data_IF_749910810951
#
_entry.id   IF_749910810951
#
_cell.length_a   1.000
_cell.length_b   1.000
_cell.length_c   1.000
_cell.angle_alpha   90.00
_cell.angle_beta   90.00
_cell.angle_gamma   90.00
#
_symmetry.space_group_name_H-M   'P 1'
#
loop_
_entity.id
_entity.type
_entity.pdbx_description
1 polymer ?
#
# COMPACT_ATOMS: atom_id res chain seq x y z
N UNK A 1 -16.94 25.29 13.07
CA UNK A 1 -15.78 25.20 12.86
C UNK A 1 -14.93 24.04 13.23
N UNK A 2 -15.36 22.44 13.44
CA UNK A 2 -14.59 21.12 14.01
C UNK A 2 -13.00 21.29 13.58
N UNK A 3 -12.54 21.14 14.91
CA UNK A 3 -11.09 21.16 14.47
C UNK A 3 -10.89 19.63 13.97
N UNK A 4 -8.92 19.61 13.66
CA UNK A 4 -9.13 18.27 13.01
C UNK A 4 -8.76 17.41 13.81
N UNK A 5 -8.88 17.98 15.38
CA UNK A 5 -8.68 16.14 16.29
C UNK A 5 -9.08 15.25 16.45
N UNK A 6 -11.06 15.47 16.58
CA UNK A 6 -11.69 15.00 16.36
C UNK A 6 -12.20 13.78 15.30
N UNK A 7 -11.29 13.58 14.64
CA UNK A 7 -11.37 12.53 13.44
C UNK A 7 -10.11 11.37 14.38
N UNK A 8 -9.70 11.91 14.99
CA UNK A 8 -8.83 10.45 14.78
C UNK A 8 -8.88 9.44 16.16
N UNK A 9 -9.86 9.71 16.66
CA UNK A 9 -9.77 8.74 18.17
C UNK A 9 -11.10 7.90 17.87
N UNK A 10 -11.80 8.07 16.73
CA UNK A 10 -13.24 7.22 16.47
C UNK A 10 -13.73 6.21 15.84
N UNK A 11 -12.26 5.32 15.46
CA UNK A 11 -12.32 4.08 14.52
C UNK A 11 -10.83 3.23 15.32
N UNK A 12 -10.37 4.09 16.55
CA UNK A 12 -9.31 2.69 16.98
C UNK A 12 -9.97 1.66 17.41
N UNK A 13 -9.85 0.55 16.40
CA UNK A 13 -10.36 -0.55 16.87
C UNK A 13 -8.99 -1.11 18.13
N UNK A 14 -9.41 -1.92 18.94
CA UNK A 14 -8.70 -1.74 20.11
C UNK A 14 -7.66 -3.03 19.17
N UNK A 15 -6.75 -2.94 19.24
CA UNK A 15 -5.00 -4.00 18.70
C UNK A 15 -5.28 -5.39 19.31
N UNK A 16 -6.60 -5.77 20.39
CA UNK A 16 -6.27 -6.87 20.99
C UNK A 16 -7.16 -7.81 20.58
N UNK A 17 -7.89 -8.10 19.79
CA UNK A 17 -8.31 -9.17 19.87
C UNK A 17 -8.90 -9.69 18.08
N UNK A 18 -7.49 -9.81 17.38
CA UNK A 18 -7.45 -10.65 16.20
C UNK A 18 -7.24 -12.17 16.47
N UNK A 19 -7.91 -12.90 16.51
CA UNK A 19 -7.79 -14.46 16.59
C UNK A 19 -6.89 -15.30 15.59
N UNK A 20 -5.89 -16.08 15.89
CA UNK A 20 -5.00 -16.44 14.64
C UNK A 20 -6.05 -17.49 14.04
N UNK A 21 -5.85 -17.21 12.52
CA UNK A 21 -6.68 -17.57 11.43
C UNK A 21 -6.12 -18.77 10.93
N UNK A 22 -6.07 -20.07 11.41
CA UNK A 22 -5.63 -21.03 10.44
C UNK A 22 -5.52 -21.01 9.62
N UNK A 23 -6.40 -20.89 8.52
CA UNK A 23 -6.33 -21.06 6.73
C UNK A 23 -5.27 -19.68 6.50
N UNK A 24 -5.35 -18.54 6.94
CA UNK A 24 -4.68 -17.48 6.68
C UNK A 24 -3.04 -18.06 6.91
N UNK A 25 -2.61 -18.13 7.98
CA UNK A 25 -1.06 -18.51 8.64
C UNK A 25 -0.71 -19.91 7.56
N UNK A 26 -2.03 -20.71 6.82
CA UNK A 26 -1.10 -21.97 5.98
C UNK A 26 -1.20 -21.19 4.63
N UNK A 27 -1.98 -20.21 4.07
CA UNK A 27 -1.69 -19.33 3.38
C UNK A 27 -0.25 -19.01 3.19
N UNK A 28 0.01 -18.02 4.41
CA UNK A 28 1.26 -16.84 4.75
C UNK A 28 2.79 -17.73 4.50
N UNK A 29 2.33 -19.09 5.24
CA UNK A 29 3.70 -19.83 5.55
C UNK A 29 3.56 -20.04 3.54
N UNK A 30 3.27 -20.52 2.75
CA UNK A 30 3.70 -20.65 1.75
C UNK A 30 3.77 -19.70 0.55
N UNK A 31 3.25 -18.14 0.75
CA UNK A 31 4.26 -17.49 0.42
C UNK A 31 5.81 -17.67 0.03
N UNK A 32 6.07 -17.20 -1.29
CA UNK A 32 7.57 -16.79 -1.64
C UNK A 32 7.79 -15.38 -2.07
N UNK A 33 8.70 -14.80 -2.36
CA UNK A 33 9.31 -13.76 -2.61
C UNK A 33 10.98 -13.91 -2.98
N UNK A 34 11.14 -12.88 -4.23
CA UNK A 34 12.28 -12.94 -4.73
C UNK A 34 12.83 -11.31 -4.37
N UNK A 35 14.26 -12.15 -3.47
CA UNK A 35 15.27 -11.01 -2.89
C UNK A 35 15.72 -10.20 -4.39
N UNK A 36 16.52 -9.32 -3.44
CA UNK A 36 17.65 -8.67 -4.50
C UNK A 36 18.61 -9.17 -5.60
N UNK A 37 18.79 -10.48 -4.98
CA UNK A 37 19.87 -11.57 -5.97
C UNK A 37 19.35 -12.27 -6.62
N UNK A 38 17.94 -12.04 -6.35
CA UNK A 38 16.89 -13.49 -7.49
C UNK A 38 16.97 -14.44 -6.72
N UNK A 39 16.74 -14.79 -5.72
CA UNK A 39 17.06 -15.49 -4.71
C UNK A 39 15.60 -16.00 -4.32
N UNK A 40 14.92 -17.51 -4.03
CA UNK A 40 13.97 -17.71 -3.65
C UNK A 40 13.53 -17.28 -1.79
N UNK A 41 12.62 -16.26 -1.72
CA UNK A 41 12.89 -16.07 -0.15
C UNK A 41 11.06 -16.61 0.52
N UNK A 42 11.49 -17.01 1.98
CA UNK A 42 10.88 -17.59 2.73
C UNK A 42 10.09 -16.16 3.73
N UNK A 43 9.29 -15.84 4.06
CA UNK A 43 8.77 -15.16 5.43
C UNK A 43 9.39 -16.01 6.33
N UNK A 44 9.87 -15.25 7.52
CA UNK A 44 10.31 -15.67 9.01
C UNK A 44 8.83 -15.93 9.50
N UNK A 45 9.55 -16.36 11.07
CA UNK A 45 8.04 -17.09 11.73
C UNK A 45 7.52 -15.40 12.22
N UNK A 46 7.78 -15.17 12.66
CA UNK A 46 8.11 -13.19 13.14
C UNK A 46 7.29 -12.58 11.99
N UNK A 47 7.72 -12.35 11.02
CA UNK A 47 7.19 -11.72 10.07
C UNK A 47 5.36 -12.43 9.41
N UNK A 48 5.72 -13.89 9.35
CA UNK A 48 4.33 -14.55 8.94
C UNK A 48 3.44 -13.96 9.63
N UNK A 49 3.53 -14.05 11.50
CA UNK A 49 2.83 -13.80 12.25
C UNK A 49 2.17 -12.20 12.13
N UNK A 50 3.01 -11.07 11.60
CA UNK A 50 2.43 -9.91 11.82
C UNK A 50 1.45 -9.74 10.39
N UNK A 51 2.15 -10.98 9.23
CA UNK A 51 1.45 -10.85 8.11
C UNK A 51 -0.52 -11.31 7.99
N UNK A 52 0.01 -12.69 9.22
CA UNK A 52 -1.74 -12.43 9.74
C UNK A 52 -2.06 -11.06 10.57
N UNK A 53 -1.99 -10.95 11.37
CA UNK A 53 -2.35 -9.81 12.04
C UNK A 53 -2.95 -8.74 10.71
N UNK A 54 -1.65 -8.12 10.22
CA UNK A 54 -1.67 -7.28 9.18
C UNK A 54 -3.24 -7.78 8.15
N UNK A 55 -3.10 -8.78 8.02
CA UNK A 55 -3.90 -9.64 6.53
C UNK A 55 -5.68 -9.56 6.70
N UNK A 56 -5.72 -9.33 8.24
CA UNK A 56 -7.11 -9.09 8.94
C UNK A 56 -7.50 -8.14 9.09
N UNK A 57 -6.56 -6.91 9.34
CA UNK A 57 -7.19 -5.35 9.39
C UNK A 57 -7.04 -4.82 8.30
N UNK A 58 -8.31 -3.82 9.05
CA UNK A 58 -7.99 -2.77 7.59
C UNK A 58 -7.15 -1.64 6.93
N UNK A 59 -6.66 -1.46 8.51
CA UNK A 59 -5.17 -0.03 8.41
C UNK A 59 -3.75 -1.30 9.08
N UNK A 60 -2.99 -1.20 8.21
CA UNK A 60 -2.18 -1.20 9.49
C UNK A 60 -0.88 -0.73 9.41
N UNK A 61 0.31 0.01 10.11
CA UNK A 61 1.72 0.37 10.05
C UNK A 61 2.58 -0.70 10.15
N UNK A 62 3.31 -1.10 9.43
CA UNK A 62 4.38 -2.27 9.37
C UNK A 62 5.83 -1.43 9.57
N UNK A 63 6.17 -1.27 10.95
CA UNK A 63 7.35 -0.64 11.06
C UNK A 63 8.67 -1.37 11.73
N UNK A 64 8.87 -2.05 10.25
CA UNK A 64 9.73 -2.91 10.08
C UNK A 64 11.31 -2.17 9.92
N UNK A 65 12.51 -2.87 9.82
CA UNK A 65 13.65 -2.42 9.53
C UNK A 65 14.07 -1.89 7.86
N UNK A 66 14.47 -1.05 7.66
CA UNK A 66 14.88 -1.05 6.20
C UNK A 66 15.36 -2.86 5.69
N UNK A 67 15.16 -3.07 4.55
CA UNK A 67 15.86 -4.39 4.03
C UNK A 67 14.98 -5.28 4.28
N UNK A 68 13.83 -5.47 5.54
CA UNK A 68 12.97 -6.49 5.87
C UNK A 68 12.23 -6.94 5.26
N UNK A 69 11.98 -6.93 4.29
CA UNK A 69 10.78 -7.37 2.86
C UNK A 69 9.61 -6.43 3.21
N UNK A 70 9.46 -5.30 3.86
CA UNK A 70 8.27 -4.37 3.61
C UNK A 70 7.33 -4.10 2.29
N UNK A 71 8.25 -4.43 0.95
CA UNK A 71 7.44 -4.27 -0.03
C UNK A 71 7.08 -5.33 -0.39
N UNK A 72 7.15 -6.65 0.42
CA UNK A 72 6.82 -7.93 -0.28
C UNK A 72 5.78 -8.12 0.42
N UNK A 73 5.17 -7.80 1.84
CA UNK A 73 4.23 -7.79 2.85
C UNK A 73 3.18 -7.23 2.26
N UNK A 74 3.21 -5.95 1.69
CA UNK A 74 2.41 -5.07 1.24
C UNK A 74 1.98 -5.34 -0.58
N UNK A 75 2.76 -5.74 -1.11
CA UNK A 75 1.95 -6.73 -2.45
C UNK A 75 1.50 -7.78 -2.22
N UNK A 76 1.72 -8.54 -0.78
CA UNK A 76 1.00 -9.67 -0.83
C UNK A 76 -0.42 -9.36 0.19
N UNK A 77 -0.47 -8.68 0.41
CA UNK A 77 -1.19 -7.81 1.50
C UNK A 77 -2.60 -7.50 0.19
N UNK A 78 -1.65 -6.66 -0.45
CA UNK A 78 -2.72 -6.65 -2.05
C UNK A 78 -3.24 -7.49 -2.97
N UNK A 79 -2.61 -8.34 -3.26
CA UNK A 79 -2.84 -9.42 -3.65
C UNK A 79 -4.08 -10.49 -2.86
N UNK A 80 -3.46 -10.79 -1.73
CA UNK A 80 -5.34 -11.02 -0.27
C UNK A 80 -6.39 -10.23 -1.03
N UNK A 81 -6.13 -9.40 -0.82
CA UNK A 81 -7.64 -8.36 -1.04
C UNK A 81 -8.24 -8.58 -1.90
N UNK A 82 -7.42 -8.72 -3.32
CA UNK A 82 -7.92 -8.85 -4.18
C UNK A 82 -8.59 -9.91 -4.90
N UNK A 83 -7.70 -11.14 -4.21
CA UNK A 83 -8.71 -12.90 -4.17
C UNK A 83 -9.72 -13.03 -3.35
N UNK A 84 -9.86 -12.03 -2.62
CA UNK A 84 -11.23 -11.45 -1.42
C UNK A 84 -12.13 -11.05 -2.37
N UNK A 85 -12.46 -10.14 -3.61
CA UNK A 85 -12.82 -9.39 -4.08
C UNK A 85 -12.99 -8.09 -3.91
N UNK A 86 -12.20 -7.64 -2.94
CA UNK A 86 -12.22 -6.65 -1.89
C UNK A 86 -11.77 -5.29 -2.89
N UNK A 87 -10.63 -5.48 -3.64
CA UNK A 87 -10.28 -4.51 -4.28
C UNK A 87 -10.04 -4.73 -5.79
N UNK A 88 -9.74 -3.78 -6.77
CA UNK A 88 -9.67 -4.28 -8.24
C UNK A 88 -7.83 -3.63 -8.17
N UNK A 89 -7.02 -2.64 -7.43
CA UNK A 89 -5.74 -2.21 -8.29
C UNK A 89 -5.18 -1.99 -6.42
N UNK A 90 -4.10 -1.84 -6.20
CA UNK A 90 -2.95 -1.32 -5.64
C UNK A 90 -2.69 -0.11 -5.93
N UNK A 91 -2.85 0.79 -4.97
CA UNK A 91 -1.98 1.98 -5.05
C UNK A 91 -1.08 2.15 -4.52
N UNK A 92 0.32 2.41 -4.83
CA UNK A 92 1.66 2.62 -4.19
C UNK A 92 1.64 4.74 -4.24
N UNK A 93 2.43 5.17 -3.21
CA UNK A 93 2.27 6.60 -3.10
C UNK A 93 3.90 6.44 -2.08
N UNK A 94 4.93 6.41 -3.09
CA UNK A 94 6.46 6.46 -2.37
C UNK A 94 7.13 7.63 -3.05
N UNK A 95 8.50 7.89 -2.43
CA UNK A 95 9.33 8.82 -3.33
C UNK A 95 9.47 8.37 -4.69
N UNK A 96 9.85 9.09 -5.89
CA UNK A 96 10.52 8.61 -6.91
C UNK A 96 11.86 8.02 -7.08
N UNK A 97 12.61 7.88 -6.08
CA UNK A 97 13.65 6.82 -6.17
C UNK A 97 13.29 5.58 -5.61
N UNK A 98 11.96 5.44 -4.27
CA UNK A 98 11.68 4.28 -3.96
C UNK A 98 11.43 3.24 -5.08
N UNK A 99 10.24 4.04 -6.02
CA UNK A 99 9.27 3.81 -7.43
C UNK A 99 10.53 3.27 -8.16
N UNK A 100 11.49 3.60 -8.34
CA UNK A 100 12.38 3.45 -9.15
C UNK A 100 13.12 2.46 -9.56
N UNK A 101 13.86 2.11 -7.80
CA UNK A 101 14.75 1.34 -7.55
C UNK A 101 14.10 0.11 -6.14
N UNK A 102 12.83 -0.12 -6.27
CA UNK A 102 12.65 -0.94 -4.96
C UNK A 102 11.21 -1.56 -6.06
N UNK A 103 10.19 -0.64 -6.15
CA UNK A 103 8.82 -1.43 -6.32
C UNK A 103 8.71 -1.66 -7.99
N UNK A 104 9.45 -0.81 -9.13
CA UNK A 104 9.59 -1.29 -10.23
C UNK A 104 10.37 -2.47 -10.78
N UNK A 105 11.52 -2.95 -10.09
CA UNK A 105 11.88 -3.99 -10.52
C UNK A 105 11.53 -4.80 -9.67
N UNK A 106 10.97 -4.93 -8.33
CA UNK A 106 10.01 -6.19 -7.56
C UNK A 106 9.02 -6.64 -8.31
N UNK A 107 8.30 -5.67 -9.44
CA UNK A 107 7.17 -5.87 -9.67
C UNK A 107 7.45 -6.46 -11.25
N UNK A 108 8.11 -6.17 -11.76
CA UNK A 108 8.59 -7.06 -12.69
C UNK A 108 9.55 -8.29 -12.61
N UNK A 109 10.05 -8.67 -11.24
CA UNK A 109 10.28 -10.04 -10.79
C UNK A 109 9.44 -10.86 -11.17
N UNK A 110 7.98 -9.99 -10.14
CA UNK A 110 7.60 -11.14 -10.13
C UNK A 110 6.01 -10.83 -10.82
N UNK A 111 6.55 -10.66 -12.67
CA UNK A 111 5.82 -10.99 -13.63
C UNK A 111 4.15 -10.15 -12.98
N UNK A 112 4.31 -8.83 -12.79
CA UNK A 112 3.46 -8.05 -12.49
C UNK A 112 2.78 -6.87 -13.36
N UNK A 113 1.67 -6.89 -13.52
CA UNK A 113 1.45 -5.62 -14.31
C UNK A 113 1.21 -4.40 -13.61
N UNK A 114 2.07 -3.03 -14.03
CA UNK A 114 1.90 -1.72 -13.43
C UNK A 114 1.72 -0.90 -14.52
N UNK A 115 1.31 0.41 -14.23
CA UNK A 115 1.42 1.90 -14.16
C UNK A 115 2.16 3.05 -13.48
N UNK A 116 3.14 3.57 -13.78
CA UNK A 116 3.72 4.55 -13.20
C UNK A 116 3.18 5.48 -13.81
N UNK A 117 2.60 6.59 -13.02
CA UNK A 117 1.99 7.94 -13.41
C UNK A 117 2.99 9.01 -13.49
N UNK A 118 3.04 9.40 -14.56
CA UNK A 118 3.63 10.14 -14.62
C UNK A 118 3.30 12.24 -15.31
N UNK A 119 1.94 11.60 -16.04
CA UNK A 119 1.41 12.76 -16.47
C UNK A 119 -0.51 12.12 -16.97
N UNK A 120 -1.11 12.77 -16.96
CA UNK A 120 -2.72 12.51 -17.45
C UNK A 120 -2.97 11.57 -18.05
N UNK A 121 -2.25 11.35 -18.87
CA UNK A 121 -2.38 10.29 -20.33
C UNK A 121 -2.51 8.96 -19.42
N UNK A 122 -1.58 8.41 -18.49
CA UNK A 122 -1.41 7.48 -17.92
C UNK A 122 -2.35 6.81 -17.26
N UNK A 123 -3.72 7.79 -16.70
CA UNK A 123 -4.73 7.31 -15.87
C UNK A 123 -5.44 6.48 -17.05
N UNK A 124 -5.38 6.66 -18.41
CA UNK A 124 -6.12 5.87 -19.41
C UNK A 124 -5.31 4.44 -19.52
N UNK A 125 -3.85 4.27 -19.14
CA UNK A 125 -3.30 2.77 -19.18
C UNK A 125 -3.91 1.67 -18.19
N UNK A 126 -4.25 2.75 -17.14
CA UNK A 126 -5.00 1.41 -15.99
C UNK A 126 -6.10 0.79 -16.35
N UNK A 127 -5.96 -0.51 -15.84
CA UNK A 127 -6.32 -1.56 -16.13
C UNK A 127 -6.74 -2.42 -14.56
N UNK A 128 -7.54 -2.89 -14.57
CA UNK A 128 -8.12 -4.05 -13.56
C UNK A 128 -7.20 -5.16 -12.88
N UNK A 129 -6.86 -5.28 -12.00
CA UNK A 129 -5.37 -5.90 -11.65
C UNK A 129 -3.80 -5.53 -11.29
N UNK A 130 -4.17 -4.09 -11.89
CA UNK A 130 -2.42 -3.32 -11.67
C UNK A 130 -2.24 -3.22 -10.36
N UNK A 131 -1.26 -2.63 -10.41
CA UNK A 131 -0.23 -1.76 -9.28
C UNK A 131 -0.05 -0.54 -10.26
N UNK A 132 -0.90 0.87 -9.14
CA UNK A 132 -0.89 2.12 -9.76
C UNK A 132 0.78 3.13 -8.72
N UNK A 133 1.43 3.51 -9.50
CA UNK A 133 2.66 3.73 -8.86
C UNK A 133 2.49 5.33 -9.17
N UNK A 134 2.32 6.30 -7.78
CA UNK A 134 2.44 7.60 -8.05
C UNK A 134 3.66 7.86 -7.05
N UNK A 135 4.52 8.90 -7.24
CA UNK A 135 5.37 9.75 -6.28
C UNK A 135 4.74 10.56 -5.90
N UNK A 136 5.52 11.10 -4.77
CA UNK A 136 5.22 12.03 -3.62
C UNK A 136 5.23 13.33 -4.88
N UNK A 137 6.40 13.80 -5.56
CA UNK A 137 6.77 14.66 -6.42
C UNK A 137 5.19 14.41 -7.53
N UNK A 138 4.60 13.38 -8.18
CA UNK A 138 3.85 13.34 -9.03
C UNK A 138 2.27 13.93 -8.37
N UNK A 139 2.01 13.49 -7.19
CA UNK A 139 1.07 13.62 -6.39
C UNK A 139 0.98 15.41 -6.48
N UNK A 140 2.10 15.84 -5.65
CA UNK A 140 2.32 17.54 -5.47
C UNK A 140 2.30 18.29 -6.63
N UNK A 141 2.65 17.92 -8.16
CA UNK A 141 2.32 18.64 -9.12
C UNK A 141 0.89 18.34 -10.12
N UNK A 142 0.34 17.34 -9.82
CA UNK A 142 -1.15 16.82 -10.74
C UNK A 142 -2.11 16.39 -9.52
N UNK A 143 -2.19 16.79 -8.19
CA UNK A 143 -2.78 16.80 -7.34
C UNK A 143 -4.58 16.75 -7.69
N UNK A 144 -4.91 17.28 -8.65
CA UNK A 144 -6.29 17.67 -8.97
C UNK A 144 -6.63 16.36 -9.56
N UNK A 145 -5.67 16.09 -10.59
CA UNK A 145 -5.78 15.29 -11.53
C UNK A 145 -6.12 13.68 -10.95
N UNK A 146 -4.86 13.68 -9.94
CA UNK A 146 -4.87 12.39 -9.23
C UNK A 146 -6.25 12.12 -8.13
N UNK A 147 -6.72 13.27 -7.96
CA UNK A 147 -7.41 13.82 -6.67
C UNK A 147 -9.27 12.90 -7.50
N UNK A 148 -9.25 13.42 -8.63
CA UNK A 148 -10.65 12.91 -9.39
C UNK A 148 -10.56 11.41 -10.09
N UNK A 149 -9.43 11.11 -10.41
CA UNK A 149 -9.08 9.71 -10.56
C UNK A 149 -9.56 9.20 -9.12
N UNK A 150 -8.97 9.38 -8.17
CA UNK A 150 -8.89 8.69 -7.13
C UNK A 150 -10.59 8.30 -6.46
N UNK A 151 -11.19 9.71 -6.54
CA UNK A 151 -12.42 9.29 -6.68
C UNK A 151 -13.44 8.57 -7.18
N UNK A 152 -12.80 8.20 -8.24
CA UNK A 152 -13.84 6.83 -9.52
C UNK A 152 -13.56 5.68 -8.69
N UNK A 153 -12.20 4.91 -7.87
CA UNK A 153 -11.73 4.21 -7.88
C UNK A 153 -11.46 3.84 -6.50
N UNK A 154 -11.49 5.05 -5.23
CA UNK A 154 -11.13 4.78 -3.73
C UNK A 154 -11.39 4.21 -3.01
N UNK A 155 -12.63 3.44 -3.33
CA UNK A 155 -13.49 2.47 -2.52
C UNK A 155 -13.03 1.36 -2.60
N UNK A 156 -12.12 0.90 -3.76
CA UNK A 156 -11.91 -0.48 -4.67
C UNK A 156 -10.71 -0.59 -4.94
N UNK A 157 -9.56 0.36 -4.16
CA UNK A 157 -7.91 0.26 -3.89
C UNK A 157 -7.44 -0.53 -2.86
N UNK A 158 -6.57 -0.94 -2.27
CA UNK A 158 -5.42 -0.72 -1.32
C UNK A 158 -4.48 0.18 -1.62
N UNK A 159 -4.48 1.13 -0.68
CA UNK A 159 -3.45 1.94 -0.49
C UNK A 159 -2.26 1.65 0.38
N UNK A 160 -1.50 2.08 -0.19
CA UNK A 160 0.00 1.01 -0.22
C UNK A 160 0.69 2.62 0.49
N UNK A 161 1.45 3.00 1.40
CA UNK A 161 2.51 4.43 1.57
C UNK A 161 3.83 3.98 2.00
N UNK A 162 4.26 3.94 0.94
CA UNK A 162 5.87 3.44 1.28
C UNK A 162 6.81 4.62 1.94
N UNK A 163 7.92 4.46 2.57
CA UNK A 163 8.51 5.52 3.28
C UNK A 163 7.49 6.82 4.08
N UNK A 164 6.55 6.12 4.82
CA UNK A 164 5.37 6.81 5.28
C UNK A 164 5.76 8.01 6.57
N UNK A 165 7.24 8.18 7.00
CA UNK A 165 7.91 8.53 7.83
C UNK A 165 8.15 10.17 7.15
N UNK A 166 7.82 10.46 6.06
CA UNK A 166 7.85 11.26 4.91
C UNK A 166 6.63 12.28 5.31
N UNK A 167 5.63 11.38 5.74
CA UNK A 167 4.19 12.57 5.80
C UNK A 167 3.73 12.45 7.32
N UNK A 168 4.68 11.93 8.09
CA UNK A 168 4.52 11.94 9.55
C UNK A 168 4.17 13.53 10.40
N UNK A 169 4.74 14.42 9.67
CA UNK A 169 4.43 15.96 9.81
C UNK A 169 3.19 16.16 9.48
N UNK A 170 1.99 16.56 10.09
CA UNK A 170 0.63 17.02 9.56
C UNK A 170 0.80 18.19 9.12
N UNK A 171 1.43 18.85 9.52
CA UNK A 171 1.94 20.46 8.41
C UNK A 171 2.03 20.79 7.81
N UNK A 172 3.10 19.43 6.70
CA UNK A 172 3.86 19.68 5.35
C UNK A 172 2.62 19.36 4.76
N UNK A 173 2.86 20.17 3.31
CA UNK A 173 1.73 20.35 2.46
C UNK A 173 1.96 18.92 1.71
N UNK A 174 2.79 17.52 2.07
CA UNK A 174 3.10 16.38 1.22
C UNK A 174 1.68 15.80 2.51
N UNK A 175 2.02 15.86 3.36
CA UNK A 175 1.16 15.36 4.79
C UNK A 175 -0.82 15.64 3.87
N UNK A 176 -0.45 17.04 3.95
CA UNK A 176 -1.90 17.77 3.81
C UNK A 176 -2.87 17.13 2.15
N UNK A 177 -1.35 17.34 0.98
CA UNK A 177 -2.04 16.78 -0.27
C UNK A 177 -2.63 15.31 -0.69
N UNK A 178 -1.72 14.59 0.38
CA UNK A 178 -1.64 12.57 0.69
C UNK A 178 -3.36 12.24 1.02
N UNK A 179 -3.46 12.95 2.55
CA UNK A 179 -4.67 13.02 3.02
C UNK A 179 -5.64 13.38 2.21
N UNK A 180 -5.61 14.45 1.64
CA UNK A 180 -7.10 15.15 0.79
C UNK A 180 -7.29 14.53 -0.43
N UNK A 181 -6.21 13.19 -0.51
CA UNK A 181 -6.70 12.52 -2.06
C UNK A 181 -7.06 11.36 -1.38
N UNK A 182 -6.37 10.87 -0.71
CA UNK A 182 -6.48 9.32 -0.35
C UNK A 182 -7.58 9.14 0.79
N UNK A 183 -8.33 10.41 1.13
CA UNK A 183 -8.82 9.94 2.53
C UNK A 183 -10.13 8.68 2.65
N UNK A 184 -10.57 9.00 1.47
CA UNK A 184 -11.49 7.77 0.97
C UNK A 184 -10.76 6.61 0.50
N UNK A 185 -10.06 6.27 0.65
CA UNK A 185 -9.19 4.69 0.47
C UNK A 185 -9.93 3.89 1.52
N UNK A 186 -10.34 2.60 1.16
CA UNK A 186 -11.03 1.34 2.16
C UNK A 186 -10.01 0.75 2.26
N UNK A 187 -9.06 0.66 2.05
CA UNK A 187 -8.02 -0.29 2.64
C UNK A 187 -6.11 0.42 2.07
#
# INVERSE_FOLDING_TARGET
TRRPSDLSLRHRTPILDVEPNKALAKHIAGLRFFNNYMEVCQFNDLQQHDMDLIFQRRYSLLNWQQGSGKTAVAYYYGKYLRSLGRIRNSVVLAPAIAIKMTWKPFLIKHKKRFVILTCEEDFKKIRPGMFILISTTMLEKNKRSVKLFMRGISRKVCLIFDESDEITNDETQRTRNSLDVFRRCKY
#
